data_IF_101264208801
#
_entry.id   IF_101264208801
#
_cell.length_a   1.000
_cell.length_b   1.000
_cell.length_c   1.000
_cell.angle_alpha   90.00
_cell.angle_beta   90.00
_cell.angle_gamma   90.00
#
_symmetry.space_group_name_H-M   'P 1'
#
loop_
_entity.id
_entity.type
_entity.pdbx_description
1 polymer ?
#
# COMPACT_ATOMS: atom_id res chain seq x y z
N UNK A 1 -16.61 -3.28 7.27
CA UNK A 1 -15.57 -2.05 6.94
C UNK A 1 -14.36 -2.70 6.16
N UNK A 2 -13.70 -3.80 6.97
CA UNK A 2 -12.56 -4.27 6.21
C UNK A 2 -12.87 -5.53 5.53
N UNK A 3 -13.78 -5.85 5.19
CA UNK A 3 -14.36 -7.11 4.04
C UNK A 3 -14.12 -8.47 5.27
N UNK A 4 -14.60 -8.35 6.30
CA UNK A 4 -14.19 -9.65 7.45
C UNK A 4 -15.26 -10.06 7.88
N UNK A 5 -16.76 -10.03 7.21
CA UNK A 5 -18.04 -9.79 7.47
C UNK A 5 -18.42 -10.97 7.46
N UNK A 6 -18.63 -11.70 8.53
CA UNK A 6 -19.30 -13.20 8.90
C UNK A 6 -18.02 -14.39 8.95
N UNK A 7 -17.03 -13.38 9.28
CA UNK A 7 -16.06 -14.31 9.65
C UNK A 7 -15.28 -13.73 11.32
N UNK A 8 -16.60 -13.30 12.27
CA UNK A 8 -16.26 -12.53 13.26
C UNK A 8 -16.12 -13.65 14.39
N UNK A 9 -16.33 -14.64 14.25
CA UNK A 9 -16.21 -16.29 15.30
C UNK A 9 -14.71 -17.13 14.47
N UNK A 10 -14.58 -16.41 13.21
CA UNK A 10 -12.91 -17.37 12.65
C UNK A 10 -11.89 -17.15 13.51
N UNK A 11 -10.85 -18.23 13.64
CA UNK A 11 -10.02 -18.53 14.49
C UNK A 11 -8.90 -17.83 13.10
N UNK A 12 -7.84 -17.37 13.48
CA UNK A 12 -6.74 -16.43 12.55
C UNK A 12 -6.44 -17.79 12.06
N UNK A 13 -6.15 -18.89 12.17
CA UNK A 13 -5.82 -20.68 11.46
C UNK A 13 -6.62 -20.50 9.82
N UNK A 14 -7.94 -19.81 10.46
CA UNK A 14 -9.02 -20.26 9.36
C UNK A 14 -9.06 -19.43 8.04
N UNK A 15 -8.19 -18.50 8.52
CA UNK A 15 -7.99 -17.08 7.09
C UNK A 15 -7.08 -17.32 6.32
N UNK A 16 -7.61 -16.87 5.61
CA UNK A 16 -6.50 -16.95 3.95
C UNK A 16 -5.32 -15.69 4.02
N UNK A 17 -4.60 -15.94 3.17
CA UNK A 17 -3.93 -14.31 3.58
C UNK A 17 -4.39 -13.20 3.59
N UNK A 18 -5.47 -12.90 2.53
CA UNK A 18 -6.28 -11.93 2.15
C UNK A 18 -6.46 -11.18 3.13
N UNK A 19 -7.90 -12.22 4.02
CA UNK A 19 -8.59 -11.93 5.16
C UNK A 19 -7.20 -11.81 6.42
N UNK A 20 -6.18 -12.54 6.71
CA UNK A 20 -5.38 -12.28 7.77
C UNK A 20 -4.62 -10.39 7.68
N UNK A 21 -4.24 -9.90 6.79
CA UNK A 21 -3.93 -9.02 6.16
C UNK A 21 -4.94 -7.60 6.58
N UNK A 22 -6.36 -8.27 6.26
CA UNK A 22 -7.65 -7.20 6.02
C UNK A 22 -7.66 -7.24 7.96
N UNK A 23 -7.37 -8.41 8.42
CA UNK A 23 -7.46 -8.64 9.72
C UNK A 23 -6.75 -7.86 11.10
N UNK A 24 -5.61 -7.41 10.68
CA UNK A 24 -3.79 -6.92 11.08
C UNK A 24 -4.43 -5.12 10.53
N UNK A 25 -4.90 -4.57 9.50
CA UNK A 25 -5.64 -3.74 9.53
C UNK A 25 -6.88 -3.14 10.28
N UNK A 26 -7.75 -3.72 10.16
CA UNK A 26 -8.75 -3.74 10.85
C UNK A 26 -8.03 -3.33 12.78
N UNK A 27 -7.12 -4.20 13.30
CA UNK A 27 -6.74 -4.24 14.31
C UNK A 27 -6.42 -2.56 15.02
N UNK A 28 -5.67 -1.98 13.35
CA UNK A 28 -4.72 -1.31 13.41
C UNK A 28 -5.82 0.06 13.59
N UNK A 29 -7.07 -0.01 12.81
CA UNK A 29 -7.94 0.97 12.59
C UNK A 29 -8.56 0.97 13.62
N UNK A 30 -8.75 -0.42 14.71
CA UNK A 30 -9.34 -0.01 15.74
C UNK A 30 -9.33 0.81 16.89
N UNK A 31 -8.24 1.51 17.17
CA UNK A 31 -6.92 2.37 17.27
C UNK A 31 -7.70 3.92 17.21
N UNK A 32 -8.27 4.39 15.99
CA UNK A 32 -8.62 5.17 15.49
C UNK A 32 -7.71 6.10 15.19
N UNK A 33 -6.38 5.98 14.54
CA UNK A 33 -5.40 6.56 14.03
C UNK A 33 -5.27 7.94 13.21
N UNK A 34 -4.51 8.44 14.31
CA UNK A 34 -4.00 10.05 12.79
C UNK A 34 -3.03 9.39 11.61
N UNK A 35 -2.63 8.68 12.28
CA UNK A 35 -1.77 8.46 11.15
C UNK A 35 -1.50 6.26 11.34
N UNK A 36 -1.68 6.11 9.64
CA UNK A 36 -1.56 4.75 9.46
C UNK A 36 -0.04 4.53 8.75
N UNK A 37 0.98 3.56 9.01
CA UNK A 37 1.54 2.92 8.59
C UNK A 37 1.65 1.37 8.08
N UNK A 38 1.94 1.51 6.73
CA UNK A 38 1.33 -0.04 6.09
C UNK A 38 2.69 -0.14 5.25
N UNK A 39 3.40 -1.26 5.77
CA UNK A 39 4.80 -1.79 4.63
C UNK A 39 4.25 -3.15 4.39
N UNK A 40 4.57 -3.05 3.04
CA UNK A 40 4.17 -4.12 1.77
C UNK A 40 2.65 -5.06 2.08
N UNK A 41 1.87 -4.46 2.79
CA UNK A 41 0.27 -5.11 2.89
C UNK A 41 0.19 -5.20 1.87
N UNK A 42 0.63 -5.57 0.56
CA UNK A 42 -0.37 -5.92 -0.66
C UNK A 42 0.70 -6.87 -0.98
N UNK A 43 1.63 -7.47 -0.66
CA UNK A 43 2.12 -8.68 -1.11
C UNK A 43 1.98 -9.32 -0.83
N UNK A 44 2.28 -10.69 -1.69
CA UNK A 44 1.06 -11.86 -2.43
C UNK A 44 -0.15 -12.37 -2.49
N UNK A 45 -1.11 -10.69 -2.66
CA UNK A 45 -2.58 -10.65 -3.11
C UNK A 45 -2.54 -10.83 -4.27
N UNK A 46 -3.78 -11.93 -4.84
CA UNK A 46 -4.15 -11.72 -6.65
C UNK A 46 -4.11 -9.86 -6.84
N UNK A 47 -4.25 -9.88 -8.13
CA UNK A 47 -4.35 -8.18 -8.69
C UNK A 47 -5.96 -8.23 -8.26
N UNK A 48 -7.21 -8.97 -8.35
CA UNK A 48 -8.35 -8.50 -8.07
C UNK A 48 -8.27 -8.05 -6.18
N UNK A 49 -7.53 -9.14 -5.53
CA UNK A 49 -7.27 -8.88 -4.14
C UNK A 49 -6.41 -7.30 -3.84
N UNK A 50 -5.82 -7.22 -4.72
CA UNK A 50 -4.56 -5.76 -4.44
C UNK A 50 -5.86 -5.02 -4.87
N UNK A 51 -6.82 -4.70 -5.88
CA UNK A 51 -7.93 -3.38 -6.14
C UNK A 51 -8.71 -3.65 -4.84
N UNK A 52 -9.23 -4.74 -4.35
CA UNK A 52 -10.20 -4.12 -2.84
C UNK A 52 -9.51 -3.69 -2.40
N UNK A 53 -8.00 -4.16 -2.00
CA UNK A 53 -6.89 -3.92 -0.64
C UNK A 53 -7.27 -2.07 -1.20
N UNK A 54 -6.56 -1.44 -2.39
CA UNK A 54 -6.51 -0.27 -2.86
C UNK A 54 -8.01 0.48 -2.56
N UNK A 55 -8.80 0.34 -2.67
CA UNK A 55 -10.17 0.38 -2.93
C UNK A 55 -10.66 0.96 -1.21
N UNK A 56 -9.91 0.09 0.01
CA UNK A 56 -10.32 0.42 0.84
C UNK A 56 -9.49 0.95 1.36
N UNK A 57 -8.03 1.49 1.04
CA UNK A 57 -6.71 2.44 1.62
C UNK A 57 -7.22 3.64 1.14
N UNK A 58 -7.90 3.53 -0.16
CA UNK A 58 -8.66 5.06 0.08
C UNK A 58 -10.16 4.86 1.20
N UNK A 59 -10.64 4.49 1.12
CA UNK A 59 -11.85 4.76 2.29
C UNK A 59 -11.53 5.32 3.69
N UNK A 60 -10.38 4.44 4.14
CA UNK A 60 -9.32 4.77 5.04
C UNK A 60 -8.74 6.24 5.10
N UNK A 61 -8.73 6.69 3.76
CA UNK A 61 -7.48 8.13 4.23
C UNK A 61 -8.85 9.31 3.97
N UNK A 62 -10.18 8.69 3.64
CA UNK A 62 -10.85 9.66 3.14
C UNK A 62 -11.88 9.60 4.43
N UNK A 63 -11.41 9.36 5.44
CA UNK A 63 -11.97 9.30 6.89
C UNK A 63 -10.58 10.25 7.87
N UNK A 64 -10.17 10.55 7.11
CA UNK A 64 -8.81 11.80 7.71
C UNK A 64 -7.81 11.16 8.25
N UNK A 65 -7.46 9.90 8.01
CA UNK A 65 -6.38 8.93 8.52
C UNK A 65 -5.18 9.14 7.22
N UNK A 66 -4.05 10.04 7.75
CA UNK A 66 -2.65 10.14 7.33
C UNK A 66 -2.48 8.98 6.86
N UNK A 67 -1.95 8.55 5.97
CA UNK A 67 -1.16 7.02 5.51
C UNK A 67 -0.07 7.30 5.12
N UNK A 68 1.01 6.61 5.33
CA UNK A 68 2.14 6.07 4.90
C UNK A 68 2.53 4.83 4.41
N UNK A 69 2.80 4.23 3.19
CA UNK A 69 2.65 3.52 2.74
C UNK A 69 3.87 3.30 1.99
N UNK A 70 4.57 1.81 2.76
CA UNK A 70 5.73 1.60 1.52
C UNK A 70 5.34 0.61 0.80
N UNK A 71 5.60 0.11 -0.57
CA UNK A 71 5.12 -0.71 -2.07
C UNK A 71 5.89 -0.33 -2.76
N UNK A 72 6.11 -1.57 -3.71
CA UNK A 72 7.18 -1.98 -4.80
C UNK A 72 6.13 -1.81 -6.03
N UNK A 73 4.45 -1.96 -5.55
CA UNK A 73 3.99 -2.12 -6.77
C UNK A 73 3.75 -1.11 -7.18
N UNK A 74 3.91 -0.31 -8.80
CA UNK A 74 3.77 0.82 -9.43
C UNK A 74 2.27 1.38 -9.87
N UNK A 75 2.00 0.32 -9.88
CA UNK A 75 0.56 0.77 -10.31
C UNK A 75 -0.43 1.39 -8.46
N UNK A 76 -0.09 0.25 -7.23
CA UNK A 76 -0.99 1.05 -5.93
C UNK A 76 -0.01 1.87 -6.48
N UNK A 77 1.33 2.57 -5.58
CA UNK A 77 1.77 3.91 -5.39
C UNK A 77 1.20 4.87 -6.00
N UNK A 78 1.13 4.97 -7.44
CA UNK A 78 0.55 5.73 -8.05
C UNK A 78 -0.39 5.96 -8.01
N UNK A 79 -1.59 4.94 -8.07
CA UNK A 79 -3.07 5.03 -7.33
C UNK A 79 -3.61 5.51 -5.82
N UNK A 80 -2.50 5.26 -5.50
CA UNK A 80 -2.79 5.84 -3.88
C UNK A 80 -2.36 7.34 -3.27
N UNK A 81 -1.21 7.48 -3.90
CA UNK A 81 -0.18 8.48 -3.77
C UNK A 81 -0.65 10.31 -3.73
N UNK A 82 -0.61 10.82 -2.91
CA UNK A 82 -0.19 12.45 -2.95
C UNK A 82 1.06 13.38 -3.79
N UNK A 83 2.12 12.18 -2.86
CA UNK A 83 3.19 12.05 -2.56
C UNK A 83 4.05 11.25 -2.42
N UNK A 84 5.70 10.84 -3.64
CA UNK A 84 5.97 9.53 -3.21
C UNK A 84 7.13 10.14 -3.39
N UNK A 85 8.26 9.45 -1.88
CA UNK A 85 9.34 9.16 -1.59
C UNK A 85 10.02 8.30 -2.02
N UNK A 86 11.18 8.17 -3.49
CA UNK A 86 11.77 7.00 -3.88
C UNK A 86 13.21 6.87 -2.96
N UNK A 87 13.67 5.66 -2.46
CA UNK A 87 14.49 5.39 -1.93
C UNK A 87 14.97 4.56 -3.15
N UNK A 88 16.66 4.64 -3.04
CA UNK A 88 17.66 3.84 -3.35
C UNK A 88 18.89 3.79 -2.57
N UNK A 89 19.31 2.38 -2.06
CA UNK A 89 20.63 2.42 -1.79
C UNK A 89 20.79 2.94 -0.26
N UNK A 90 19.65 3.01 0.46
CA UNK A 90 19.61 3.92 2.11
C UNK A 90 19.66 5.56 1.05
N UNK A 91 19.46 6.23 0.34
CA UNK A 91 19.22 7.58 -0.09
C UNK A 91 17.83 8.34 -0.80
N UNK A 92 17.44 9.13 -0.89
CA UNK A 92 16.09 9.68 -1.09
C UNK A 92 17.12 10.05 -3.21
N UNK A 93 16.19 9.18 -3.52
CA UNK A 93 16.52 9.25 -5.64
C UNK A 93 15.33 10.70 -5.61
N UNK A 94 14.37 10.36 -5.31
CA UNK A 94 13.48 11.26 -5.72
C UNK A 94 12.31 11.68 -4.88
N UNK A 95 11.82 12.84 -5.16
CA UNK A 95 10.07 13.43 -3.76
C UNK A 95 9.42 14.20 -4.36
N UNK A 96 8.28 13.95 -4.29
CA UNK A 96 7.55 14.96 -4.98
C UNK A 96 5.92 14.15 -5.41
N UNK A 97 5.25 14.60 -6.34
CA UNK A 97 3.96 14.35 -7.04
C UNK A 97 3.76 13.01 -7.48
N UNK A 98 3.04 12.60 -7.43
CA UNK A 98 3.45 10.48 -8.15
C UNK A 98 3.81 10.96 -9.71
N UNK A 99 2.98 11.98 -10.24
CA UNK A 99 3.36 11.89 -11.75
C UNK A 99 4.74 12.77 -12.61
N UNK A 100 5.08 13.58 -11.99
CA UNK A 100 6.37 14.14 -11.52
C UNK A 100 7.63 13.01 -11.92
N UNK A 101 7.30 12.42 -9.98
CA UNK A 101 8.12 11.46 -9.57
C UNK A 101 8.25 10.35 -11.04
N UNK A 102 7.01 9.64 -11.03
CA UNK A 102 7.48 8.35 -12.26
C UNK A 102 7.99 9.19 -13.27
N UNK A 103 7.88 10.17 -13.93
CA UNK A 103 8.52 10.59 -15.06
C UNK A 103 9.99 10.47 -15.17
N UNK A 104 10.76 10.46 -13.88
CA UNK A 104 12.08 10.48 -13.87
C UNK A 104 12.41 9.27 -14.56
N UNK A 105 13.75 8.97 -15.75
CA UNK A 105 14.77 8.45 -15.80
C UNK A 105 15.11 7.44 -14.77
N UNK A 106 16.06 8.27 -14.11
CA UNK A 106 16.71 7.79 -12.40
C UNK A 106 15.77 6.46 -12.31
N UNK A 107 14.75 7.00 -11.68
CA UNK A 107 13.43 6.49 -11.04
C UNK A 107 12.95 5.05 -11.89
N UNK A 108 12.76 5.21 -13.19
CA UNK A 108 12.73 3.93 -14.23
C UNK A 108 13.82 3.23 -14.14
N UNK A 109 14.69 3.30 -14.06
CA UNK A 109 16.14 2.84 -13.95
C UNK A 109 16.00 1.83 -12.79
N UNK A 110 16.41 2.83 -11.54
CA UNK A 110 16.25 2.07 -10.14
C UNK A 110 14.93 0.90 -9.88
N UNK A 111 14.16 0.87 -10.43
CA UNK A 111 12.72 -0.03 -9.93
C UNK A 111 12.53 -0.84 -10.99
N UNK A 112 12.66 -0.56 -12.36
CA UNK A 112 12.47 -1.82 -13.52
C UNK A 112 14.03 -2.09 -14.27
N UNK A 113 14.97 -1.74 -13.50
CA UNK A 113 16.50 -2.53 -13.82
C UNK A 113 16.23 -2.47 -15.77
N UNK A 114 16.09 -1.43 -15.63
CA UNK A 114 16.54 -0.80 -17.16
C UNK A 114 17.54 -0.30 -17.29
N UNK A 115 18.46 -0.63 -17.89
CA UNK A 115 19.82 -0.03 -18.24
C UNK A 115 19.30 0.58 -19.63
N UNK A 116 19.31 1.53 -19.57
CA UNK A 116 19.69 2.23 -21.11
C UNK A 116 20.94 1.77 -21.85
N UNK A 117 20.93 0.86 -22.21
CA UNK A 117 21.68 0.17 -23.18
C UNK A 117 22.33 1.55 -24.39
#
# INVERSE_FOLDING_TARGET
FTALAGREHAYPRELNLHQTKFLELARALAAKPRLLLLDEVLSGLTPAEIDGAVELIRRIRDQRTTIVIVEHVMRVVTALSDRIVVLDQGRVLAQGKAADVMARDDVATAYLGVAHA
#
